data_IF_776650201379
#
_entry.id   IF_776650201379
#
_cell.length_a   1.000
_cell.length_b   1.000
_cell.length_c   1.000
_cell.angle_alpha   90.00
_cell.angle_beta   90.00
_cell.angle_gamma   90.00
#
_symmetry.space_group_name_H-M   'P 1'
#
loop_
_entity.id
_entity.type
_entity.pdbx_description
1 polymer ?
#
# COMPACT_ATOMS: atom_id res chain seq x y z
N UNK A 1 -6.55 -4.79 -0.74
CA UNK A 1 -6.56 -4.71 0.70
C UNK A 1 -8.06 -5.23 1.07
N UNK A 2 -7.84 -6.93 1.27
CA UNK A 2 -8.76 -7.66 1.71
C UNK A 2 -9.10 -7.68 2.57
N UNK A 3 -8.52 -6.67 3.77
CA UNK A 3 -9.38 -6.94 5.20
C UNK A 3 -10.29 -6.20 5.59
N UNK A 4 -10.54 -6.12 6.64
CA UNK A 4 -11.32 -4.79 7.69
C UNK A 4 -10.30 -3.88 7.77
N UNK A 5 -10.99 -2.67 8.17
CA UNK A 5 -10.41 -1.45 8.98
C UNK A 5 -12.15 -1.02 9.65
N UNK A 6 -11.18 -0.94 10.98
CA UNK A 6 -11.92 -0.23 12.43
C UNK A 6 -11.19 0.79 12.72
N UNK A 7 -12.07 2.11 13.27
CA UNK A 7 -11.77 3.46 13.49
C UNK A 7 -11.88 3.20 15.04
N UNK A 8 -11.33 3.03 16.37
CA UNK A 8 -11.57 3.90 17.34
C UNK A 8 -11.15 5.05 17.65
N UNK A 9 -12.03 5.98 17.68
CA UNK A 9 -12.14 7.64 17.78
C UNK A 9 -13.00 8.03 18.87
N UNK A 10 -11.52 9.17 20.23
CA UNK A 10 -12.40 9.83 21.44
C UNK A 10 -12.45 11.13 21.24
N UNK A 11 -13.91 11.22 21.48
CA UNK A 11 -14.19 12.65 21.78
C UNK A 11 -13.95 14.16 20.09
N UNK A 12 -14.10 14.90 19.77
CA UNK A 12 -14.52 15.30 18.89
C UNK A 12 -15.75 16.31 18.51
N UNK A 13 -15.85 16.66 17.57
CA UNK A 13 -17.23 17.35 17.03
C UNK A 13 -17.87 16.42 16.02
N UNK A 14 -19.09 15.81 16.00
CA UNK A 14 -19.74 14.89 15.32
C UNK A 14 -19.31 15.14 14.03
N UNK A 15 -19.47 16.34 13.43
CA UNK A 15 -19.36 16.34 11.52
C UNK A 15 -17.78 16.45 11.47
N UNK A 16 -16.70 17.30 12.34
CA UNK A 16 -15.74 17.14 12.06
C UNK A 16 -15.35 15.46 12.16
N UNK A 17 -15.75 14.46 13.07
CA UNK A 17 -14.86 13.34 13.22
C UNK A 17 -15.65 12.72 11.89
N UNK A 18 -16.73 12.77 11.74
CA UNK A 18 -17.36 12.28 10.24
C UNK A 18 -16.72 12.64 8.79
N UNK A 19 -16.65 13.80 8.79
CA UNK A 19 -15.45 14.08 7.45
C UNK A 19 -13.95 13.76 7.20
N UNK A 20 -13.09 13.69 8.80
CA UNK A 20 -11.90 13.16 9.05
C UNK A 20 -11.83 11.78 8.51
N UNK A 21 -13.05 10.78 9.22
CA UNK A 21 -13.48 9.17 8.78
C UNK A 21 -13.37 9.01 7.63
N UNK A 22 -14.71 9.95 6.93
CA UNK A 22 -14.73 9.43 5.14
C UNK A 22 -13.46 10.21 4.49
N UNK A 23 -12.43 10.92 4.96
CA UNK A 23 -10.96 10.72 4.30
C UNK A 23 -9.78 10.19 4.53
N UNK A 24 -9.67 9.28 5.42
CA UNK A 24 -9.01 8.30 6.08
C UNK A 24 -9.89 7.16 5.59
N UNK A 25 -11.56 6.62 5.02
CA UNK A 25 -11.65 5.88 4.15
C UNK A 25 -11.46 5.94 2.54
N UNK A 26 -11.04 7.29 2.40
CA UNK A 26 -11.06 7.86 0.89
C UNK A 26 -9.38 7.17 1.19
N UNK A 27 -8.38 7.46 2.05
CA UNK A 27 -6.91 6.82 1.96
C UNK A 27 -6.83 5.68 1.65
N UNK A 28 -7.86 4.13 2.59
CA UNK A 28 -7.79 3.34 2.35
C UNK A 28 -7.77 2.65 0.83
N UNK A 29 -9.10 3.46 0.06
CA UNK A 29 -9.16 3.03 -1.20
C UNK A 29 -8.53 3.56 -1.94
N UNK A 30 -7.91 4.26 -1.99
CA UNK A 30 -6.24 4.80 -2.88
C UNK A 30 -5.17 4.07 -2.53
N UNK A 31 -5.14 3.69 -1.24
CA UNK A 31 -3.78 2.25 -1.17
C UNK A 31 -4.36 1.46 -1.37
N UNK A 32 -5.77 1.16 -1.85
CA UNK A 32 -6.09 -0.33 -2.52
C UNK A 32 -5.97 -0.02 -3.86
N UNK A 33 -6.51 0.61 -5.23
CA UNK A 33 -6.25 1.31 -5.91
C UNK A 33 -4.79 1.53 -6.40
N UNK A 34 -3.67 1.68 -5.73
CA UNK A 34 -1.92 1.60 -6.05
C UNK A 34 -1.94 0.49 -5.75
N UNK A 35 -1.35 -0.22 -4.45
CA UNK A 35 -0.77 -1.51 -4.07
C UNK A 35 -1.87 -3.01 -3.98
N UNK A 36 -2.88 -2.88 -4.50
CA UNK A 36 -3.99 -4.23 -4.65
C UNK A 36 -3.14 -5.18 -5.78
N UNK A 37 -1.99 -6.28 -5.05
CA UNK A 37 -1.73 -7.37 -5.96
C UNK A 37 -2.59 -8.24 -6.68
N UNK A 38 -3.70 -8.00 -6.59
CA UNK A 38 -5.08 -8.59 -6.93
C UNK A 38 -5.98 -7.94 -8.18
N UNK A 39 -5.90 -6.73 -7.94
CA UNK A 39 -6.28 -6.04 -9.07
C UNK A 39 -5.54 -5.36 -10.41
N UNK A 40 -6.19 -5.96 -11.29
CA UNK A 40 -5.21 -5.97 -12.59
C UNK A 40 -5.12 -4.21 -13.39
N UNK A 41 -5.90 -3.38 -12.64
CA UNK A 41 -5.51 -1.93 -12.73
C UNK A 41 -4.82 -1.02 -11.95
N UNK A 42 -4.62 -1.90 -11.22
CA UNK A 42 -3.67 -1.24 -9.68
C UNK A 42 -1.97 -0.70 -10.38
N UNK A 43 -1.49 -0.06 -10.05
CA UNK A 43 -0.27 0.31 -9.75
C UNK A 43 0.56 -0.74 -10.04
N UNK A 44 0.90 -1.16 -8.60
CA UNK A 44 1.77 -2.28 -8.37
C UNK A 44 1.71 -3.31 -9.54
N UNK A 45 0.28 -4.22 -9.73
CA UNK A 45 0.00 -4.91 -10.67
C UNK A 45 0.36 -4.67 -11.88
N UNK A 46 0.32 -3.31 -12.17
CA UNK A 46 0.65 -2.96 -14.26
C UNK A 46 2.42 -2.68 -13.71
N UNK A 47 3.06 -2.53 -13.00
CA UNK A 47 4.67 -2.32 -12.51
C UNK A 47 4.83 -3.86 -12.56
N UNK A 48 4.26 -4.52 -11.92
CA UNK A 48 5.02 -6.28 -11.85
C UNK A 48 4.77 -6.69 -13.36
N UNK A 49 4.01 -6.30 -14.18
CA UNK A 49 3.86 -6.81 -15.68
C UNK A 49 4.63 -5.85 -16.51
N UNK A 50 5.43 -4.63 -15.69
CA UNK A 50 6.34 -3.90 -16.86
C UNK A 50 5.54 -2.78 -17.86
N UNK A 51 4.36 -2.65 -17.57
CA UNK A 51 3.43 -1.86 -18.34
C UNK A 51 3.85 0.22 -17.87
N UNK A 52 4.46 0.06 -16.53
CA UNK A 52 4.43 1.20 -15.85
C UNK A 52 6.07 1.23 -15.44
N UNK A 53 6.69 2.49 -15.55
CA UNK A 53 7.76 2.42 -14.43
C UNK A 53 7.05 3.27 -13.33
N UNK A 54 8.31 2.88 -12.11
CA UNK A 54 8.63 3.31 -10.99
C UNK A 54 7.85 5.13 -10.97
N UNK A 55 8.37 5.98 -11.78
CA UNK A 55 8.50 7.59 -11.94
C UNK A 55 7.13 7.73 -12.26
N UNK A 56 6.33 6.76 -13.20
CA UNK A 56 5.08 6.74 -13.68
C UNK A 56 3.95 6.44 -12.92
N UNK A 57 4.26 5.81 -11.53
CA UNK A 57 3.51 5.68 -10.13
C UNK A 57 2.95 6.90 -9.38
N UNK A 58 2.38 6.32 -8.64
CA UNK A 58 2.10 7.57 -7.12
C UNK A 58 3.44 7.45 -6.10
N UNK A 59 4.08 8.73 -5.94
CA UNK A 59 5.25 8.78 -5.13
C UNK A 59 5.46 7.83 -4.05
N UNK A 60 4.33 7.33 -3.15
CA UNK A 60 4.30 6.15 -2.53
C UNK A 60 4.58 4.89 -2.83
N UNK A 61 4.74 4.64 -4.16
CA UNK A 61 5.29 3.22 -4.69
C UNK A 61 7.08 3.77 -4.58
N UNK A 62 7.47 4.20 -4.43
CA UNK A 62 8.92 4.32 -4.89
C UNK A 62 9.20 4.22 -3.03
N UNK A 63 8.82 4.97 -2.63
CA UNK A 63 8.88 5.19 -1.22
C UNK A 63 8.59 3.61 -0.15
N UNK A 64 7.57 2.91 -0.59
CA UNK A 64 7.37 1.35 -0.30
C UNK A 64 8.47 0.66 -0.60
N UNK A 65 8.96 0.39 -2.20
CA UNK A 65 9.92 0.16 -2.55
C UNK A 65 11.18 -0.09 -1.81
N UNK A 66 11.32 1.14 -1.66
CA UNK A 66 12.94 1.51 -0.61
C UNK A 66 12.71 1.26 0.49
N UNK A 67 11.82 0.91 1.57
CA UNK A 67 11.70 0.69 2.59
C UNK A 67 11.45 -1.07 2.42
N UNK A 68 10.86 -1.54 1.46
CA UNK A 68 11.05 -3.17 1.31
C UNK A 68 12.81 -3.46 0.64
N UNK A 69 13.23 -2.63 -0.24
CA UNK A 69 14.30 -2.65 -0.35
C UNK A 69 14.95 -3.17 0.96
N UNK A 70 15.42 -2.32 1.74
CA UNK A 70 15.72 -1.92 3.20
C UNK A 70 15.39 -3.32 3.99
N UNK A 71 14.25 -3.38 4.19
CA UNK A 71 13.50 -4.62 5.04
C UNK A 71 14.29 -6.02 4.13
N UNK A 72 14.30 -6.09 3.20
CA UNK A 72 15.00 -7.22 2.79
C UNK A 72 17.00 -7.98 2.75
N UNK A 73 17.18 -6.39 3.13
CA UNK A 73 18.62 -6.01 3.24
C UNK A 73 18.70 -6.72 4.64
N UNK A 74 17.83 -5.69 5.94
CA UNK A 74 18.33 -5.75 6.84
C UNK A 74 18.18 -7.28 7.62
N UNK A 75 17.00 -7.67 6.95
CA UNK A 75 16.35 -9.34 7.21
C UNK A 75 17.27 -10.31 6.42
N UNK A 76 18.60 -10.13 5.65
CA UNK A 76 19.18 -11.52 4.83
C UNK A 76 18.58 -12.68 4.32
N UNK A 77 17.30 -11.45 3.70
CA UNK A 77 16.59 -12.61 2.39
C UNK A 77 15.27 -13.27 3.68
N UNK A 78 15.03 -12.91 4.68
CA UNK A 78 13.90 -13.38 5.59
C UNK A 78 12.69 -12.59 4.74
N UNK A 79 12.51 -11.60 4.88
CA UNK A 79 11.64 -10.83 3.75
C UNK A 79 12.30 -10.75 2.76
N UNK A 80 11.33 -10.78 1.42
CA UNK A 80 11.50 -10.29 0.40
C UNK A 80 10.52 -9.67 -0.28
N UNK A 81 10.63 -8.53 -1.36
CA UNK A 81 9.43 -8.10 -2.00
C UNK A 81 9.36 -8.78 -2.94
N UNK A 82 8.95 -10.03 -3.71
CA UNK A 82 8.69 -11.04 -4.48
C UNK A 82 8.11 -12.25 -3.81
N UNK A 83 6.69 -12.62 -4.15
CA UNK A 83 6.24 -13.73 -3.93
C UNK A 83 6.21 -14.64 -5.64
N UNK A 84 6.09 -15.76 -4.98
CA UNK A 84 5.97 -16.32 -6.72
C UNK A 84 6.89 -15.52 -8.24
N UNK A 85 8.12 -15.31 -7.54
CA UNK A 85 8.53 -14.48 -8.89
C UNK A 85 7.83 -13.36 -8.82
N UNK A 86 7.42 -12.62 -8.60
CA UNK A 86 6.32 -11.19 -8.52
C UNK A 86 6.67 -10.68 -8.01
N UNK A 87 6.72 -9.33 -7.96
CA UNK A 87 6.44 -8.70 -7.39
C UNK A 87 5.25 -8.09 -6.58
N UNK A 88 5.64 -8.26 -5.08
CA UNK A 88 4.63 -8.29 -4.07
C UNK A 88 5.15 -7.52 -3.02
N UNK A 89 4.79 -6.10 -2.77
CA UNK A 89 4.79 -5.65 -1.84
C UNK A 89 4.41 -4.98 -0.32
N UNK A 90 2.98 -6.16 -0.63
CA UNK A 90 2.69 -6.34 0.48
C UNK A 90 2.84 -6.21 2.17
N UNK A 91 3.91 -6.98 2.30
CA UNK A 91 4.33 -6.96 3.64
C UNK A 91 4.99 -5.53 3.91
N UNK A 92 5.24 -4.77 3.54
CA UNK A 92 5.20 -3.10 3.73
C UNK A 92 4.37 -2.41 3.91
N UNK A 93 3.31 -2.45 2.73
CA UNK A 93 2.26 -1.85 2.48
C UNK A 93 1.43 -1.65 3.75
N UNK A 94 1.72 -3.44 4.44
CA UNK A 94 0.27 -3.68 5.76
C UNK A 94 0.88 -3.26 6.97
N UNK A 95 1.99 -2.32 6.86
CA UNK A 95 2.67 -1.67 8.14
C UNK A 95 3.06 -0.68 7.93
N UNK A 96 3.31 -0.08 6.55
CA UNK A 96 2.98 1.32 6.35
C UNK A 96 2.15 2.25 6.52
#
# INVERSE_FOLDING_TARGET
MGTVFSFDVRGGEPAAVRAALDEAVAGLHRADEVFSTYRDGSQISRLARGELTVAACAPEVAEVLELAAEAERVSDGWFSTRYRGRLDPTGIVKGW
#
